data_IF_386020252151
#
_entry.id   IF_386020252151
#
_cell.length_a   1.000
_cell.length_b   1.000
_cell.length_c   1.000
_cell.angle_alpha   90.00
_cell.angle_beta   90.00
_cell.angle_gamma   90.00
#
_symmetry.space_group_name_H-M   'P 1'
#
loop_
_entity.id
_entity.type
_entity.pdbx_description
1 polymer ?
#
# COMPACT_ATOMS: atom_id res chain seq x y z
N UNK A 1 -9.17 -44.03 3.64
CA UNK A 1 -8.03 -43.23 4.68
C UNK A 1 -7.60 -43.16 3.06
N UNK A 2 -7.65 -41.67 2.41
CA UNK A 2 -7.22 -41.44 1.11
C UNK A 2 -6.49 -40.17 1.41
N UNK A 3 -5.04 -40.01 1.19
CA UNK A 3 -3.90 -39.22 1.26
C UNK A 3 -4.47 -38.46 -0.04
N UNK A 4 -5.05 -37.23 0.29
CA UNK A 4 -4.72 -36.60 -0.54
C UNK A 4 -3.56 -36.04 -1.10
N UNK A 5 -2.72 -35.83 -1.98
CA UNK A 5 -1.78 -35.52 -2.46
C UNK A 5 -1.59 -34.02 -2.72
N UNK A 6 -0.64 -33.14 -1.96
CA UNK A 6 -0.60 -31.76 -1.52
C UNK A 6 -0.21 -31.43 -3.32
N UNK A 7 -0.70 -30.39 -3.74
CA UNK A 7 -0.20 -29.84 -5.32
C UNK A 7 1.08 -29.05 -4.97
N UNK A 8 1.40 -29.22 -5.98
CA UNK A 8 3.05 -28.40 -5.74
C UNK A 8 2.59 -27.01 -5.59
N UNK A 9 3.40 -26.58 -4.84
CA UNK A 9 2.91 -25.03 -4.55
C UNK A 9 4.14 -24.44 -5.62
N UNK A 10 3.15 -23.23 -6.30
CA UNK A 10 3.20 -22.70 -7.54
C UNK A 10 4.57 -21.51 -7.14
N UNK A 11 5.54 -21.49 -7.39
CA UNK A 11 7.09 -20.87 -7.62
C UNK A 11 6.43 -19.01 -7.47
N UNK A 12 5.72 -18.38 -6.12
CA UNK A 12 5.47 -17.03 -6.15
C UNK A 12 6.17 -16.18 -6.28
N UNK A 13 7.43 -16.07 -6.39
CA UNK A 13 8.83 -15.19 -7.13
C UNK A 13 8.67 -15.40 -8.90
N UNK A 14 8.18 -16.32 -9.22
CA UNK A 14 7.58 -16.11 -10.87
C UNK A 14 7.60 -14.79 -11.05
N UNK A 15 7.74 -14.26 -12.01
CA UNK A 15 7.05 -12.41 -12.78
C UNK A 15 5.65 -12.74 -13.03
N UNK A 16 5.27 -13.83 -13.63
CA UNK A 16 3.58 -14.21 -13.78
C UNK A 16 2.96 -14.20 -12.25
N UNK A 17 3.42 -14.48 -11.24
CA UNK A 17 2.68 -14.92 -10.11
C UNK A 17 2.46 -13.32 -9.27
N UNK A 18 4.09 -12.47 -9.68
CA UNK A 18 3.93 -10.68 -9.21
C UNK A 18 2.68 -9.80 -10.03
N UNK A 19 2.75 -10.22 -11.28
CA UNK A 19 1.67 -9.66 -12.10
C UNK A 19 0.08 -9.92 -11.89
N UNK A 20 -0.41 -11.48 -11.70
CA UNK A 20 -1.10 -11.46 -10.48
C UNK A 20 -1.51 -10.88 -9.39
N UNK A 21 -0.92 -10.57 -8.29
CA UNK A 21 -0.60 -10.04 -7.46
C UNK A 21 -0.07 -8.28 -7.28
N UNK A 22 -0.05 -7.70 -8.26
CA UNK A 22 -0.42 -6.30 -8.78
C UNK A 22 -1.47 -6.41 -9.16
N UNK A 23 -1.95 -7.24 -9.81
CA UNK A 23 -3.61 -7.37 -10.13
C UNK A 23 -4.82 -6.70 -9.02
N UNK A 24 -4.88 -7.80 -8.45
CA UNK A 24 -5.35 -8.20 -6.99
C UNK A 24 -5.67 -6.74 -6.32
N UNK A 25 -4.87 -6.06 -5.82
CA UNK A 25 -4.87 -4.41 -5.05
C UNK A 25 -6.13 -4.03 -5.29
N UNK A 26 -6.54 -4.02 -6.47
CA UNK A 26 -7.64 -2.88 -6.53
C UNK A 26 -9.57 -3.62 -6.98
N UNK A 27 -9.18 -5.13 -7.23
CA UNK A 27 -10.74 -5.40 -7.37
C UNK A 27 -11.45 -6.81 -6.66
N UNK A 28 -10.64 -7.61 -5.95
CA UNK A 28 -11.18 -8.43 -5.65
C UNK A 28 -11.47 -9.61 -6.12
N UNK A 29 -11.51 -9.20 -7.64
CA UNK A 29 -11.69 -10.45 -8.75
C UNK A 29 -10.17 -11.37 -9.36
N UNK A 30 -10.13 -12.26 -8.94
CA UNK A 30 -8.91 -12.90 -9.29
C UNK A 30 -8.45 -13.36 -10.92
N UNK A 31 -9.84 -13.63 -11.01
CA UNK A 31 -9.19 -14.34 -12.81
C UNK A 31 -8.53 -13.22 -14.13
N UNK A 32 -9.22 -12.23 -13.87
CA UNK A 32 -9.65 -10.69 -14.83
C UNK A 32 -8.17 -9.52 -14.31
N UNK A 33 -7.78 -9.52 -13.55
CA UNK A 33 -6.94 -8.48 -12.86
C UNK A 33 -5.61 -9.05 -13.59
N UNK A 34 -5.25 -9.49 -14.23
CA UNK A 34 -3.56 -10.23 -14.49
C UNK A 34 -3.22 -9.63 -16.11
N UNK A 35 -4.29 -9.80 -16.59
CA UNK A 35 -4.56 -9.07 -18.36
C UNK A 35 -3.96 -7.23 -18.27
N UNK A 36 -3.35 -7.44 -19.54
CA UNK A 36 -2.87 -5.63 -19.48
C UNK A 36 -4.28 -5.12 -19.94
N UNK A 37 -5.12 -5.34 -20.35
CA UNK A 37 -6.28 -4.32 -20.58
C UNK A 37 -6.98 -4.21 -19.11
N UNK A 38 -6.91 -5.34 -18.22
CA UNK A 38 -7.76 -4.73 -16.77
C UNK A 38 -6.71 -4.05 -15.44
N UNK A 39 -4.94 -4.39 -16.24
CA UNK A 39 -4.10 -3.44 -15.86
C UNK A 39 -4.74 -2.11 -16.28
N UNK A 40 -4.40 -1.59 -17.49
CA UNK A 40 -4.64 -0.40 -18.09
C UNK A 40 -5.79 -0.05 -17.76
N UNK A 41 -7.41 -0.49 -17.47
CA UNK A 41 -8.45 0.01 -16.75
C UNK A 41 -7.97 0.37 -15.63
N UNK A 42 -7.75 -0.07 -14.74
CA UNK A 42 -7.18 0.02 -13.44
C UNK A 42 -6.51 1.42 -13.15
N UNK A 43 -5.40 1.32 -14.08
CA UNK A 43 -4.34 2.24 -14.33
C UNK A 43 -5.09 4.12 -14.66
N UNK A 44 -6.07 3.86 -15.40
CA UNK A 44 -6.89 4.58 -15.82
C UNK A 44 -7.91 5.57 -15.14
N UNK A 45 -8.63 4.37 -14.30
CA UNK A 45 -9.61 4.73 -13.06
C UNK A 45 -8.50 5.30 -11.64
N UNK A 46 -7.03 5.12 -11.53
CA UNK A 46 -6.25 5.57 -10.64
C UNK A 46 -5.93 6.48 -11.29
N UNK A 47 -5.51 6.97 -12.64
CA UNK A 47 -5.39 8.33 -13.06
C UNK A 47 -6.21 9.60 -13.32
N UNK A 48 -7.83 8.80 -13.29
CA UNK A 48 -8.63 9.82 -12.85
C UNK A 48 -8.59 10.57 -11.74
N UNK A 49 -8.67 9.49 -10.85
CA UNK A 49 -9.01 9.84 -9.05
C UNK A 49 -7.93 11.07 -8.99
N UNK A 50 -6.08 10.61 -9.77
CA UNK A 50 -5.51 11.74 -9.19
C UNK A 50 -5.72 13.02 -10.37
N UNK A 51 -6.49 12.92 -10.99
CA UNK A 51 -6.81 14.48 -11.80
C UNK A 51 -7.52 14.74 -10.80
N UNK A 52 -8.88 14.11 -10.49
CA UNK A 52 -10.03 15.12 -9.61
C UNK A 52 -8.82 15.24 -8.04
N UNK A 53 -7.86 14.59 -7.46
CA UNK A 53 -7.30 15.34 -6.36
C UNK A 53 -6.26 16.68 -6.93
N UNK A 54 -6.12 16.47 -7.79
CA UNK A 54 -5.44 17.52 -8.83
C UNK A 54 -6.26 18.88 -8.77
N UNK A 55 -7.50 18.39 -9.51
CA UNK A 55 -8.45 19.97 -9.31
C UNK A 55 -9.38 20.31 -8.22
N UNK A 56 -9.35 19.36 -7.22
CA UNK A 56 -9.50 19.92 -5.99
C UNK A 56 -8.62 20.79 -5.05
N UNK A 57 -7.06 20.53 -5.51
CA UNK A 57 -6.48 21.04 -5.11
C UNK A 57 -6.09 22.85 -5.95
N UNK A 58 -6.22 22.88 -7.37
CA UNK A 58 -6.39 24.01 -7.49
C UNK A 58 -7.71 25.12 -6.97
N UNK A 59 -8.56 23.96 -6.96
CA UNK A 59 -9.82 24.82 -6.15
C UNK A 59 -9.50 25.32 -4.91
N UNK A 60 -8.79 24.32 -4.22
CA UNK A 60 -8.58 24.84 -2.49
C UNK A 60 -7.49 25.66 -2.36
N UNK A 61 -6.04 25.94 -3.48
CA UNK A 61 -5.69 26.96 -3.95
C UNK A 61 -6.23 28.24 -4.16
N UNK A 62 -6.80 28.25 -5.12
CA UNK A 62 -7.99 29.07 -4.89
C UNK A 62 -8.50 30.27 -3.68
N UNK A 63 -9.09 29.00 -2.78
CA UNK A 63 -9.74 29.63 -2.05
C UNK A 63 -8.53 29.99 -0.94
N UNK A 64 -7.49 29.78 -0.79
CA UNK A 64 -6.58 30.32 -0.06
C UNK A 64 -5.95 31.72 -0.44
N UNK A 65 -5.82 31.38 -1.69
CA UNK A 65 -5.57 33.35 -2.26
C UNK A 65 -6.38 34.24 -1.84
N UNK A 66 -7.39 33.72 -1.69
CA UNK A 66 -8.68 35.05 -1.34
C UNK A 66 -8.49 35.23 0.01
N UNK A 67 -8.01 34.72 1.19
CA UNK A 67 -7.86 34.75 2.46
C UNK A 67 -6.43 35.54 2.27
N UNK A 68 -5.35 34.87 1.83
CA UNK A 68 -4.12 35.94 1.69
C UNK A 68 -4.11 37.60 1.30
N UNK A 69 -5.54 37.96 -0.40
CA UNK A 69 -5.86 38.92 -0.10
C UNK A 69 -6.32 39.86 0.67
N UNK A 70 -7.30 39.23 1.50
CA UNK A 70 -7.69 40.06 2.85
C UNK A 70 -6.81 39.55 3.74
N UNK A 71 -5.38 39.40 4.04
CA UNK A 71 -4.60 39.09 5.10
C UNK A 71 -2.85 38.62 4.30
N UNK A 72 -2.49 39.86 3.60
CA UNK A 72 -0.89 38.81 2.74
C UNK A 72 -0.25 38.91 3.73
N UNK A 73 0.30 39.09 4.83
CA UNK A 73 1.48 38.97 5.58
C UNK A 73 0.90 36.83 6.32
N UNK A 74 -0.31 36.28 6.02
CA UNK A 74 -0.57 35.30 6.96
C UNK A 74 0.70 33.88 6.24
N UNK A 75 1.58 33.90 6.84
CA UNK A 75 2.81 33.22 6.78
C UNK A 75 2.08 31.69 6.14
N UNK A 76 1.37 31.07 7.17
CA UNK A 76 0.78 29.64 7.10
C UNK A 76 -0.08 29.73 5.83
N UNK A 77 -1.02 30.47 5.42
CA UNK A 77 -1.44 30.25 4.34
C UNK A 77 -0.65 30.03 3.04
N UNK A 78 0.11 31.27 3.02
CA UNK A 78 0.79 31.31 2.02
C UNK A 78 1.70 29.60 1.80
N UNK A 79 2.46 29.20 2.59
CA UNK A 79 3.07 28.11 2.88
C UNK A 79 2.17 27.28 2.47
N UNK A 80 0.69 26.70 2.76
CA UNK A 80 -0.10 25.55 2.64
C UNK A 80 -0.62 26.07 1.18
N UNK A 81 -0.68 27.09 0.59
CA UNK A 81 -0.69 27.45 -1.13
C UNK A 81 0.51 27.15 -1.98
N UNK A 82 1.40 27.45 -1.33
CA UNK A 82 2.65 26.75 -2.13
C UNK A 82 3.15 25.27 -1.88
N UNK A 83 2.59 24.41 -1.04
CA UNK A 83 2.39 23.23 -0.84
C UNK A 83 0.89 22.33 -1.96
N UNK A 84 0.31 22.81 -1.68
CA UNK A 84 -0.87 22.39 -2.58
C UNK A 84 -0.75 22.83 -4.30
N UNK A 85 -0.26 24.24 -4.66
CA UNK A 85 -0.15 24.11 -5.89
C UNK A 85 0.80 23.42 -6.75
N UNK A 86 2.38 23.02 -5.72
CA UNK A 86 3.12 21.85 -6.06
C UNK A 86 2.76 20.86 -6.22
N UNK A 87 1.46 19.96 -5.26
CA UNK A 87 1.41 19.05 -5.19
C UNK A 87 0.46 18.65 -6.43
N UNK A 88 -0.61 19.73 -6.62
CA UNK A 88 -1.22 19.63 -8.11
C UNK A 88 -1.11 19.92 -9.10
N UNK A 89 0.56 20.33 -9.38
CA UNK A 89 1.70 20.53 -10.23
C UNK A 89 2.38 18.87 -10.73
N UNK A 90 2.36 18.38 -9.49
CA UNK A 90 3.27 16.87 -9.62
C UNK A 90 2.08 15.93 -9.84
N UNK A 91 0.95 15.93 -9.60
CA UNK A 91 -0.17 15.33 -9.91
C UNK A 91 -0.81 14.99 -11.99
N UNK A 92 -0.60 16.35 -12.07
CA UNK A 92 -0.74 16.57 -13.81
C UNK A 92 0.00 15.88 -14.65
N UNK A 93 1.39 15.94 -14.09
CA UNK A 93 2.38 15.12 -14.75
C UNK A 93 2.40 13.69 -14.55
N UNK A 94 1.71 13.33 -13.90
CA UNK A 94 2.31 11.66 -13.27
C UNK A 94 1.17 10.81 -13.94
N UNK A 95 1.54 9.47 -14.83
CA UNK A 95 1.23 8.57 -14.93
C UNK A 95 -0.28 9.44 -16.89
N UNK A 96 0.82 10.24 -17.34
CA UNK A 96 -0.19 10.87 -18.39
C UNK A 96 0.72 9.94 -20.34
N UNK A 97 1.43 9.13 -19.71
CA UNK A 97 2.27 7.65 -20.62
C UNK A 97 2.72 6.90 -19.83
N UNK A 98 2.50 5.52 -20.26
CA UNK A 98 2.71 4.41 -20.07
C UNK A 98 3.36 3.71 -21.17
N UNK A 99 4.47 3.27 -20.87
CA UNK A 99 5.38 2.49 -22.14
C UNK A 99 5.39 0.82 -21.08
N UNK A 100 4.89 -0.11 -21.53
CA UNK A 100 5.12 -1.25 -21.47
C UNK A 100 5.92 -2.03 -22.77
N UNK A 101 6.62 -2.97 -21.80
CA UNK A 101 7.30 -4.22 -22.94
C UNK A 101 6.75 -5.68 -22.58
N UNK A 102 5.85 -5.92 -24.13
CA UNK A 102 5.62 -7.13 -24.06
C UNK A 102 6.70 -8.02 -24.93
N UNK A 103 6.93 -8.86 -23.49
CA UNK A 103 8.29 -10.40 -24.34
C UNK A 103 7.32 -11.45 -24.90
N UNK A 104 6.88 -11.58 -25.76
CA UNK A 104 5.94 -12.16 -26.60
C UNK A 104 6.61 -13.83 -26.38
N UNK A 105 7.88 -14.17 -26.13
CA UNK A 105 8.45 -15.42 -26.10
C UNK A 105 7.88 -16.17 -24.82
N UNK A 106 7.83 -15.15 -23.58
CA UNK A 106 7.31 -15.56 -22.11
C UNK A 106 5.71 -15.28 -22.30
N UNK A 107 5.00 -14.76 -23.04
CA UNK A 107 3.57 -14.06 -22.48
C UNK A 107 3.79 -12.66 -21.00
N UNK A 108 4.98 -12.02 -21.09
CA UNK A 108 4.86 -11.13 -19.61
C UNK A 108 4.92 -9.70 -20.64
N UNK A 109 3.94 -8.90 -19.94
CA UNK A 109 3.96 -7.40 -20.28
C UNK A 109 3.89 -6.81 -18.70
N UNK A 110 5.23 -6.08 -18.73
CA UNK A 110 6.14 -5.16 -17.88
C UNK A 110 6.19 -3.76 -18.01
N UNK A 111 5.11 -2.91 -16.94
CA UNK A 111 5.55 -1.27 -17.30
C UNK A 111 7.27 -1.13 -16.91
N UNK A 112 8.00 -0.63 -18.30
CA UNK A 112 9.12 -0.12 -18.37
C UNK A 112 9.52 1.21 -18.24
N UNK A 113 8.30 1.94 -18.55
CA UNK A 113 8.59 3.33 -18.27
C UNK A 113 7.09 4.37 -18.10
N UNK A 114 7.41 5.30 -17.08
CA UNK A 114 6.25 5.96 -17.02
C UNK A 114 6.96 7.37 -16.30
N UNK A 115 6.45 8.56 -15.71
CA UNK A 115 6.67 9.61 -15.34
C UNK A 115 5.68 9.17 -13.94
N UNK A 116 6.20 9.16 -13.01
CA UNK A 116 5.50 9.14 -11.89
C UNK A 116 5.67 9.88 -10.50
N UNK A 117 4.79 11.11 -9.96
CA UNK A 117 5.33 11.64 -8.56
C UNK A 117 5.47 11.32 -7.54
N UNK A 118 5.53 9.76 -7.04
CA UNK A 118 6.06 9.73 -6.15
C UNK A 118 4.75 9.89 -4.54
N UNK A 119 4.26 10.61 -4.90
CA UNK A 119 3.40 11.48 -4.09
C UNK A 119 1.62 10.17 -3.65
N UNK A 120 2.01 9.20 -3.58
CA UNK A 120 1.26 7.92 -2.91
C UNK A 120 0.51 7.94 -2.13
N UNK A 121 0.82 8.99 -1.28
CA UNK A 121 -0.92 9.31 0.09
C UNK A 121 -1.81 10.45 -0.49
N UNK A 122 -1.57 10.87 -1.78
CA UNK A 122 -2.48 11.49 -2.65
C UNK A 122 -2.85 10.87 -4.13
N UNK A 123 -1.44 10.03 -5.18
CA UNK A 123 -2.21 9.93 -5.72
C UNK A 123 -2.02 8.06 -6.43
N UNK A 124 -2.76 7.79 -6.46
CA UNK A 124 -3.47 6.23 -6.35
C UNK A 124 -2.86 5.34 -7.70
N UNK A 125 -2.30 6.05 -8.57
CA UNK A 125 -1.51 5.53 -9.38
C UNK A 125 0.11 4.86 -8.98
N UNK A 126 0.41 6.12 -8.10
CA UNK A 126 1.65 5.75 -7.54
C UNK A 126 1.90 5.10 -6.25
N UNK A 127 0.48 4.79 -5.52
CA UNK A 127 0.26 4.37 -4.15
C UNK A 127 0.29 2.62 -5.06
N UNK A 128 -0.83 2.21 -5.95
CA UNK A 128 -0.81 0.85 -6.63
C UNK A 128 0.70 0.65 -6.77
N UNK A 129 1.33 1.66 -7.45
CA UNK A 129 2.77 0.94 -7.81
C UNK A 129 3.75 0.93 -6.86
N UNK A 130 3.78 1.76 -6.05
CA UNK A 130 4.53 1.53 -4.87
C UNK A 130 4.32 -0.27 -3.40
N UNK A 131 2.89 -0.16 -3.39
CA UNK A 131 2.26 -1.63 -3.16
C UNK A 131 2.79 -2.29 -3.70
N UNK A 132 2.47 -3.00 -4.87
CA UNK A 132 3.15 -3.74 -5.66
C UNK A 132 4.57 -3.84 -5.48
N UNK A 133 5.61 -3.26 -5.60
CA UNK A 133 6.96 -3.47 -5.56
C UNK A 133 7.19 -3.06 -3.60
N UNK A 134 6.87 -2.94 -2.91
CA UNK A 134 6.33 -3.23 -1.32
C UNK A 134 6.02 -4.87 -1.10
N UNK A 135 5.26 -5.65 -1.56
CA UNK A 135 4.19 -6.84 -1.85
C UNK A 135 5.34 -7.38 -2.42
N UNK A 136 5.87 -7.65 -3.65
CA UNK A 136 7.39 -8.43 -4.09
C UNK A 136 7.92 -8.63 -3.47
N UNK A 137 8.87 -7.15 -2.61
CA UNK A 137 9.93 -7.43 -1.65
C UNK A 137 9.63 -8.18 -0.67
N UNK A 138 8.61 -8.48 -0.01
CA UNK A 138 8.08 -9.26 1.14
C UNK A 138 7.39 -10.59 0.52
N UNK A 139 7.16 -10.98 0.13
CA UNK A 139 6.92 -12.05 -0.45
C UNK A 139 8.28 -12.91 -1.02
N UNK A 140 8.72 -12.46 -1.80
CA UNK A 140 10.42 -12.79 -1.72
C UNK A 140 11.01 -13.51 -0.19
N UNK A 141 10.57 -12.34 0.31
CA UNK A 141 11.16 -12.52 2.08
C UNK A 141 10.58 -13.35 2.64
N UNK A 142 9.26 -13.58 2.98
CA UNK A 142 8.66 -14.79 3.11
C UNK A 142 8.88 -15.86 3.05
N UNK A 143 9.27 -15.96 1.44
CA UNK A 143 9.63 -17.57 1.08
C UNK A 143 10.76 -18.05 1.45
N UNK A 144 11.94 -17.43 2.00
CA UNK A 144 13.01 -17.52 2.61
C UNK A 144 12.90 -17.72 4.22
N UNK A 145 11.93 -17.44 4.72
CA UNK A 145 11.40 -17.66 6.12
C UNK A 145 10.80 -18.95 6.15
N UNK A 146 9.85 -19.26 5.30
CA UNK A 146 8.90 -20.44 5.08
C UNK A 146 10.01 -21.61 4.88
N UNK A 147 11.06 -21.37 4.47
CA UNK A 147 11.94 -22.55 4.09
C UNK A 147 12.54 -22.81 5.55
N UNK A 148 12.98 -21.55 6.12
CA UNK A 148 14.14 -21.79 7.55
C UNK A 148 12.82 -22.30 8.37
N UNK A 149 11.60 -21.93 8.24
CA UNK A 149 10.68 -21.88 9.71
C UNK A 149 9.21 -22.69 9.38
N UNK A 150 9.08 -24.02 8.57
CA UNK A 150 8.00 -24.33 7.50
C UNK A 150 6.91 -24.63 8.81
N UNK A 151 7.55 -24.45 9.97
CA UNK A 151 5.98 -24.94 11.19
C UNK A 151 5.23 -23.97 11.36
N UNK A 152 5.76 -22.39 10.82
CA UNK A 152 4.89 -21.15 11.37
C UNK A 152 3.74 -20.87 10.36
N UNK A 153 2.64 -20.25 11.24
CA UNK A 153 1.51 -20.20 10.88
C UNK A 153 1.29 -18.93 10.28
N UNK A 154 0.55 -18.04 9.28
CA UNK A 154 0.48 -16.40 9.46
C UNK A 154 -1.37 -16.63 9.96
N UNK A 155 -0.75 -15.04 10.42
CA UNK A 155 -2.00 -14.47 10.63
C UNK A 155 -1.95 -13.67 10.47
N UNK A 156 -3.39 -12.68 10.03
CA UNK A 156 -4.32 -11.52 10.19
C UNK A 156 -4.67 -10.77 11.06
N UNK A 157 -3.51 -9.71 11.53
CA UNK A 157 -3.74 -9.07 12.49
C UNK A 157 -4.38 -7.55 12.37
N UNK A 158 -5.58 -7.20 12.76
CA UNK A 158 -6.38 -5.34 13.14
C UNK A 158 -6.26 -4.94 14.32
N UNK A 159 -5.46 -4.08 14.61
CA UNK A 159 -5.11 -3.19 16.00
C UNK A 159 -6.18 -2.34 15.39
N UNK A 160 -7.07 -1.84 16.16
CA UNK A 160 -7.65 -0.30 16.38
C UNK A 160 -7.85 0.23 17.46
N UNK A 161 -7.46 1.42 17.36
CA UNK A 161 -8.19 2.34 18.57
C UNK A 161 -9.71 3.15 18.15
N UNK A 162 -10.37 3.74 19.44
CA UNK A 162 -12.02 4.25 19.73
C UNK A 162 -11.68 5.34 18.90
N UNK A 163 -12.53 5.80 17.75
CA UNK A 163 -13.14 6.36 16.78
C UNK A 163 -12.60 7.86 17.51
N UNK A 164 -12.30 9.24 16.82
CA UNK A 164 -12.83 10.54 17.62
C UNK A 164 -12.34 11.47 16.19
N UNK A 165 -12.77 12.75 16.96
CA UNK A 165 -12.92 13.82 15.94
C UNK A 165 -11.12 14.47 15.29
N UNK A 166 -10.14 14.32 15.93
CA UNK A 166 -9.17 14.74 16.16
C UNK A 166 -8.25 13.60 15.49
N UNK A 167 -7.75 13.65 14.48
CA UNK A 167 -6.65 12.85 13.31
C UNK A 167 -5.28 12.87 14.19
N UNK A 168 -4.86 13.89 14.31
CA UNK A 168 -3.24 13.54 15.32
C UNK A 168 -3.96 12.89 16.22
N UNK A 169 -4.37 13.17 17.18
CA UNK A 169 -4.61 12.43 18.77
C UNK A 169 -5.25 11.05 18.63
N UNK A 170 -6.01 10.75 17.42
CA UNK A 170 -5.86 9.58 17.42
C UNK A 170 -5.07 8.98 17.04
N UNK A 171 -4.17 9.53 15.90
CA UNK A 171 -3.26 8.81 15.64
C UNK A 171 -2.10 8.70 16.59
N UNK A 172 -1.57 9.73 17.26
CA UNK A 172 -0.37 9.69 18.18
C UNK A 172 -1.04 8.70 19.59
N UNK A 173 -2.77 8.18 19.67
CA UNK A 173 -2.70 7.22 20.68
C UNK A 173 -2.32 6.32 20.27
N UNK A 174 -2.84 5.29 18.37
CA UNK A 174 -2.76 4.27 17.92
C UNK A 174 -1.06 4.20 17.92
N UNK A 175 -0.43 5.32 17.74
CA UNK A 175 1.20 4.56 17.41
C UNK A 175 1.95 4.66 19.02
N UNK A 176 1.25 5.42 19.69
CA UNK A 176 1.42 4.84 21.47
C UNK A 176 1.39 3.31 21.72
N UNK A 177 0.18 3.57 22.09
CA UNK A 177 -0.08 2.12 22.03
C UNK A 177 0.41 0.62 21.51
N UNK A 178 0.61 1.05 20.28
CA UNK A 178 1.02 -0.10 19.02
C UNK A 178 2.91 -0.05 19.97
N UNK A 179 3.48 1.15 19.62
CA UNK A 179 4.98 0.70 20.61
C UNK A 179 4.91 0.47 22.21
N UNK A 180 4.10 0.24 22.78
CA UNK A 180 4.15 -0.10 23.96
C UNK A 180 3.56 -2.24 23.82
N UNK A 181 2.86 -2.42 22.50
CA UNK A 181 2.78 -3.77 22.81
C UNK A 181 3.83 -4.26 22.26
N UNK A 182 4.56 -3.53 21.05
CA UNK A 182 6.16 -3.75 20.30
C UNK A 182 7.20 -3.75 21.78
N UNK A 183 7.34 -3.64 22.38
CA UNK A 183 7.92 -2.99 23.39
C UNK A 183 8.02 -4.19 24.45
N UNK A 184 6.62 -4.28 24.96
CA UNK A 184 6.28 -5.59 25.55
C UNK A 184 7.13 -6.95 24.84
N UNK A 185 6.67 -7.23 23.71
CA UNK A 185 7.12 -8.06 23.18
C UNK A 185 8.88 -8.35 23.13
N UNK A 186 9.21 -6.88 23.08
CA UNK A 186 10.77 -6.92 22.64
C UNK A 186 11.80 -7.44 24.49
N UNK A 187 11.20 -6.96 25.19
CA UNK A 187 11.18 -6.90 26.20
C UNK A 187 11.03 -8.37 27.30
N UNK A 188 10.25 -8.90 26.73
CA UNK A 188 9.74 -10.23 27.19
C UNK A 188 10.64 -11.54 26.29
N UNK A 189 10.73 -11.19 25.15
CA UNK A 189 11.60 -11.96 24.15
C UNK A 189 13.26 -12.06 24.80
N UNK A 190 13.76 -11.05 25.33
CA UNK A 190 14.99 -10.48 25.33
C UNK A 190 15.20 -11.17 27.25
N UNK A 191 14.25 -11.74 27.40
CA UNK A 191 14.39 -11.96 29.12
C UNK A 191 14.47 -11.34 29.89
N UNK A 192 13.98 -9.83 29.73
CA UNK A 192 14.37 -8.71 30.96
C UNK A 192 13.53 -8.74 31.93
N UNK A 193 14.05 -9.12 33.50
CA UNK A 193 13.75 -9.34 34.62
C UNK A 193 12.44 -8.45 34.90
N UNK A 194 11.11 -9.23 35.09
CA UNK A 194 10.27 -8.55 35.74
C UNK A 194 9.36 -8.20 34.27
N UNK A 195 9.87 -8.55 32.86
CA UNK A 195 8.76 -8.53 31.68
C UNK A 195 8.24 -9.42 32.10
N UNK A 196 6.59 -9.02 31.89
CA UNK A 196 5.30 -9.72 31.66
C UNK A 196 5.25 -10.45 30.44
N UNK A 197 4.65 -11.77 30.75
CA UNK A 197 4.07 -12.51 29.24
C UNK A 197 3.19 -11.44 28.82
N UNK A 198 3.81 -11.69 27.00
CA UNK A 198 2.23 -11.14 26.27
C UNK A 198 2.36 -11.98 25.56
N UNK A 199 0.87 -11.92 24.68
CA UNK A 199 0.67 -12.54 23.51
C UNK A 199 1.12 -12.75 22.66
N UNK A 200 1.80 -11.28 22.05
CA UNK A 200 2.65 -10.85 20.90
C UNK A 200 3.57 -11.21 21.00
N UNK A 201 4.41 -11.83 22.09
CA UNK A 201 5.63 -12.75 21.71
C UNK A 201 5.83 -13.61 20.88
N UNK A 202 4.70 -14.79 20.91
CA UNK A 202 4.15 -15.17 19.92
C UNK A 202 4.45 -14.98 18.25
N UNK A 203 4.73 -13.58 17.90
CA UNK A 203 5.12 -13.62 16.90
C UNK A 203 6.19 -13.59 16.70
N UNK A 204 6.95 -14.58 15.53
CA UNK A 204 7.94 -14.27 15.15
C UNK A 204 8.86 -13.20 14.35
N UNK A 205 7.98 -12.98 13.09
CA UNK A 205 8.16 -11.90 12.79
C UNK A 205 6.61 -11.46 11.81
N UNK A 206 6.84 -10.37 11.59
CA UNK A 206 5.77 -9.63 11.11
C UNK A 206 6.05 -8.40 9.68
N UNK A 207 4.93 -8.11 9.02
CA UNK A 207 5.11 -7.06 8.44
C UNK A 207 3.35 -6.02 8.08
N UNK A 208 3.30 -4.88 8.57
CA UNK A 208 2.13 -4.60 8.65
C UNK A 208 2.42 -2.91 8.08
N UNK A 209 1.20 -2.26 8.04
CA UNK A 209 0.97 -1.12 7.59
C UNK A 209 -0.30 -0.27 8.89
N UNK A 210 0.17 1.23 8.81
CA UNK A 210 -0.95 1.90 9.43
C UNK A 210 -1.34 2.47 8.15
N UNK A 211 -3.02 2.40 8.65
CA UNK A 211 -4.28 2.86 7.76
C UNK A 211 -5.01 3.60 9.09
N UNK A 212 -5.68 4.99 7.63
CA UNK A 212 -6.39 6.00 8.02
C UNK A 212 -7.82 6.15 7.01
N UNK A 213 -8.85 5.77 8.07
CA UNK A 213 -10.30 6.02 7.34
C UNK A 213 -11.00 6.65 8.34
N UNK A 214 -12.27 7.07 7.90
CA UNK A 214 -13.73 7.23 9.21
C UNK A 214 -14.38 6.10 9.09
N UNK A 215 -14.86 6.33 10.18
CA UNK A 215 -15.56 4.99 10.94
C UNK A 215 -16.80 4.79 10.37
N UNK A 216 -17.01 3.80 9.74
CA UNK A 216 -18.88 3.42 9.40
C UNK A 216 -19.87 3.92 10.36
N UNK A 217 -20.55 4.92 9.97
CA UNK A 217 -21.55 5.44 11.49
C UNK A 217 -21.33 6.35 12.10
N UNK A 218 -19.90 6.40 12.32
CA UNK A 218 -19.49 7.52 13.28
C UNK A 218 -18.97 8.25 12.61
N UNK A 219 -18.52 8.23 11.42
CA UNK A 219 -17.92 9.48 10.24
C UNK A 219 -16.66 10.70 10.89
N UNK A 220 -15.97 9.19 12.45
CA UNK A 220 -15.07 10.15 13.43
C UNK A 220 -13.75 9.79 12.32
N UNK A 221 -12.57 9.92 12.87
CA UNK A 221 -11.22 9.53 12.74
C UNK A 221 -11.05 8.12 13.00
N UNK A 222 -10.51 6.89 12.04
CA UNK A 222 -9.99 5.51 12.70
C UNK A 222 -9.37 5.06 12.09
N UNK A 223 -8.16 5.46 12.79
CA UNK A 223 -6.81 5.04 12.42
C UNK A 223 -6.68 3.87 12.87
N UNK A 224 -6.11 2.64 12.41
CA UNK A 224 -5.74 1.26 12.65
C UNK A 224 -4.21 1.10 11.86
N UNK A 225 -3.90 -0.36 12.85
CA UNK A 225 -2.90 -1.17 12.36
C UNK A 225 -3.25 -2.56 11.80
N UNK A 226 -2.93 -3.04 10.22
CA UNK A 226 -3.07 -4.40 9.69
C UNK A 226 -1.66 -5.25 9.88
N UNK A 227 -1.72 -6.29 10.01
CA UNK A 227 -0.22 -6.92 9.62
C UNK A 227 -0.12 -8.15 9.14
N UNK A 228 0.57 -8.85 8.43
CA UNK A 228 0.68 -10.29 8.66
C UNK A 228 1.53 -10.88 9.93
N UNK A 229 1.52 -11.56 10.69
CA UNK A 229 2.14 -11.79 11.63
C UNK A 229 2.38 -13.56 11.39
N UNK A 230 3.46 -13.95 11.34
CA UNK A 230 4.23 -15.31 11.37
C UNK A 230 4.31 -15.86 12.82
N UNK A 231 3.58 -17.09 13.43
CA UNK A 231 3.52 -17.54 14.51
C UNK A 231 3.79 -18.87 14.76
N UNK A 232 4.74 -19.15 15.79
CA UNK A 232 5.15 -20.26 16.18
C UNK A 232 3.71 -21.30 16.48
N UNK A 233 3.12 -20.68 17.72
CA UNK A 233 1.90 -21.11 18.08
C UNK A 233 0.65 -20.47 18.15
N UNK A 234 -0.77 -20.96 17.95
CA UNK A 234 -1.96 -19.62 17.43
C UNK A 234 -1.48 -18.47 18.56
N UNK A 235 -2.55 -17.92 17.80
CA UNK A 235 -2.48 -16.50 18.70
C UNK A 235 -4.01 -16.67 19.49
N UNK A 236 -3.95 -16.50 20.96
CA UNK A 236 -5.85 -16.53 21.69
C UNK A 236 -5.84 -15.55 21.16
N UNK A 237 -7.19 -14.83 20.75
CA UNK A 237 -8.04 -13.88 20.26
C UNK A 237 -8.16 -13.22 21.71
N UNK A 238 -8.57 -13.77 22.83
CA UNK A 238 -9.07 -13.67 24.29
C UNK A 238 -8.19 -12.37 25.01
N UNK A 239 -7.01 -13.58 24.77
CA UNK A 239 -5.81 -12.97 25.86
C UNK A 239 -5.46 -11.54 24.62
N UNK A 240 -4.97 -11.54 23.69
CA UNK A 240 -4.51 -10.62 23.33
C UNK A 240 -5.22 -9.33 22.80
N UNK A 241 -6.38 -9.56 22.99
CA UNK A 241 -7.61 -7.98 22.98
C UNK A 241 -7.68 -7.85 24.81
N UNK A 242 -7.67 -8.65 25.20
CA UNK A 242 -7.39 -8.07 26.71
C UNK A 242 -6.21 -7.59 27.37
N UNK A 243 -4.95 -7.88 26.19
CA UNK A 243 -3.93 -6.82 26.33
C UNK A 243 -3.61 -5.45 25.76
N UNK A 244 -4.25 -5.68 24.38
CA UNK A 244 -4.59 -4.52 23.86
C UNK A 244 -5.80 -3.63 24.61
N UNK A 245 -6.89 -3.90 25.24
CA UNK A 245 -7.99 -2.99 26.01
C UNK A 245 -6.70 -2.46 27.44
N UNK A 246 -5.84 -3.46 27.82
CA UNK A 246 -4.70 -2.98 28.77
C UNK A 246 -3.91 -2.15 28.62
N UNK A 247 -3.44 -1.81 27.33
CA UNK A 247 -2.36 -0.87 27.34
C UNK A 247 -3.77 0.22 26.31
N UNK A 248 -4.63 0.54 25.76
CA UNK A 248 -5.15 1.33 25.20
C UNK A 248 -6.11 2.61 26.30
N UNK A 249 -6.40 1.58 26.76
CA UNK A 249 -7.87 1.70 28.29
C UNK A 249 -8.93 2.35 27.36
N UNK A 250 -9.27 2.14 26.24
CA UNK A 250 -10.22 2.86 25.30
C UNK A 250 -11.19 1.80 24.38
N UNK A 251 -10.02 0.73 23.78
CA UNK A 251 -9.92 0.16 22.97
C UNK A 251 -9.70 -1.52 22.73
N UNK A 252 -10.70 -1.79 22.70
CA UNK A 252 -10.98 -3.73 22.48
C UNK A 252 -11.28 -3.91 21.00
N UNK A 253 -11.21 -3.74 20.06
CA UNK A 253 -11.76 -3.62 18.88
C UNK A 253 -10.26 -4.14 18.36
N UNK A 254 -10.00 -5.48 18.57
CA UNK A 254 -9.16 -6.66 17.50
C UNK A 254 -9.84 -7.75 16.83
N UNK A 255 -9.15 -7.46 15.62
CA UNK A 255 -9.41 -9.17 14.65
C UNK A 255 -8.64 -10.19 14.68
N UNK A 256 -8.28 -10.97 14.91
CA UNK A 256 -6.85 -12.14 14.61
C UNK A 256 -7.52 -13.11 13.49
N UNK A 257 -7.25 -13.00 12.75
CA UNK A 257 -7.83 -14.73 11.50
C UNK A 257 -6.44 -15.14 11.31
N UNK A 258 -6.32 -16.48 11.00
CA UNK A 258 -5.26 -17.27 10.41
C UNK A 258 -5.70 -17.58 8.87
N UNK A 259 -4.70 -17.66 8.19
CA UNK A 259 -4.73 -17.54 7.20
C UNK A 259 -5.42 -18.97 6.56
N UNK A 260 -6.29 -18.66 5.58
CA UNK A 260 -7.12 -20.37 5.12
C UNK A 260 -6.32 -20.89 4.78
N UNK A 261 -5.88 -22.37 4.63
CA UNK A 261 -4.84 -23.27 4.31
C UNK A 261 -5.02 -22.89 2.63
N UNK A 262 -6.27 -22.79 2.31
CA UNK A 262 -6.96 -22.94 0.51
C UNK A 262 -6.43 -21.35 -0.17
N UNK A 263 -6.32 -20.67 0.96
CA UNK A 263 -6.10 -18.63 0.20
C UNK A 263 -4.40 -19.46 0.00
N UNK A 264 -4.38 -18.17 -1.15
CA UNK A 264 -2.85 -18.26 -1.33
C UNK A 264 -2.41 -16.74 -0.28
N UNK A 265 -0.79 -16.93 0.29
CA UNK A 265 -0.52 -16.18 1.23
C UNK A 265 -0.64 -14.70 0.73
N UNK A 266 -0.15 -14.59 -0.53
CA UNK A 266 -0.34 -13.38 -1.41
C UNK A 266 -1.49 -12.72 -1.36
N UNK A 267 -2.98 -13.37 -0.70
CA UNK A 267 -3.70 -12.71 -0.62
C UNK A 267 -3.51 -11.28 0.68
N UNK A 268 -3.38 -12.38 1.91
CA UNK A 268 -3.16 -11.90 3.19
C UNK A 268 -2.09 -10.66 3.25
N UNK A 269 -0.91 -10.81 2.59
CA UNK A 269 0.27 -9.94 2.22
C UNK A 269 -1.06 -8.53 1.46
N UNK A 270 -1.93 -8.22 0.65
CA UNK A 270 -2.37 -7.64 -0.01
C UNK A 270 -2.94 -7.04 0.74
N UNK A 271 -3.76 -7.23 1.77
CA UNK A 271 -4.76 -6.39 2.71
C UNK A 271 -3.92 -5.85 3.46
N UNK A 272 -2.45 -6.29 4.09
CA UNK A 272 -1.83 -5.20 4.57
C UNK A 272 -0.56 -3.83 3.52
N UNK A 273 -0.83 -4.34 2.16
CA UNK A 273 -0.34 -3.38 1.65
C UNK A 273 -1.23 -2.59 0.90
N UNK A 274 -2.39 -3.10 1.05
CA UNK A 274 -3.62 -1.74 0.39
C UNK A 274 -3.59 -0.38 1.07
N UNK A 275 -3.26 0.55 0.81
CA UNK A 275 -3.02 1.84 1.10
C UNK A 275 -3.31 2.52 2.32
N UNK A 276 -1.99 3.02 2.81
CA UNK A 276 -2.10 3.84 3.87
C UNK A 276 -3.48 4.72 4.17
N UNK A 277 -4.25 4.93 2.90
CA UNK A 277 -5.28 6.01 2.94
C UNK A 277 -5.63 5.07 1.69
N UNK A 278 -7.26 4.94 2.14
CA UNK A 278 -7.68 4.15 1.12
C UNK A 278 -8.13 5.33 0.44
N UNK A 279 -8.23 5.85 -0.85
CA UNK A 279 -8.75 6.64 -1.63
C UNK A 279 -10.20 6.63 -2.09
N UNK A 280 -10.99 5.51 -2.20
CA UNK A 280 -12.01 5.27 -2.46
C UNK A 280 -13.36 5.83 -1.53
N UNK A 281 -12.73 5.59 -0.16
CA UNK A 281 -13.51 5.65 1.16
C UNK A 281 -13.45 7.33 1.95
N UNK A 282 -12.65 7.67 1.48
CA UNK A 282 -12.47 9.58 2.04
C UNK A 282 -12.49 10.74 0.94
N UNK A 283 -13.17 11.36 1.55
CA UNK A 283 -13.63 12.84 0.88
C UNK A 283 -12.10 12.90 0.05
N UNK A 284 -12.22 13.83 -0.80
CA UNK A 284 -11.00 14.70 -1.54
C UNK A 284 -10.50 15.62 -0.65
N UNK A 285 -11.21 16.38 0.30
CA UNK A 285 -10.85 17.15 1.72
C UNK A 285 -9.79 16.49 2.63
N UNK A 286 -10.68 14.84 3.53
CA UNK A 286 -9.99 14.11 4.02
C UNK A 286 -8.89 13.67 3.42
N UNK A 287 -8.14 12.88 2.26
CA UNK A 287 -7.38 12.69 1.67
C UNK A 287 -6.16 13.68 1.97
N UNK A 288 -6.50 15.14 1.22
CA UNK A 288 -5.41 16.14 1.37
C UNK A 288 -4.86 16.43 2.86
N UNK A 289 -6.02 16.71 3.91
CA UNK A 289 -5.67 16.60 5.36
C UNK A 289 -4.45 15.37 6.15
N UNK A 290 -4.88 13.93 5.39
CA UNK A 290 -4.39 13.15 5.97
C UNK A 290 -3.27 12.92 5.51
N UNK A 291 -2.77 13.51 3.81
CA UNK A 291 -1.59 13.28 3.27
C UNK A 291 -0.84 14.19 3.77
N UNK A 292 -1.24 15.65 4.36
CA UNK A 292 -0.69 16.69 5.14
C UNK A 292 0.12 16.56 6.35
N UNK A 293 -1.05 15.29 7.06
CA UNK A 293 -0.73 15.27 8.47
C UNK A 293 0.46 13.78 8.40
N UNK A 294 0.45 12.85 7.58
CA UNK A 294 1.44 11.84 7.35
C UNK A 294 2.59 11.76 6.55
N UNK A 295 2.87 13.21 6.03
CA UNK A 295 3.97 13.44 5.15
C UNK A 295 5.28 13.19 6.14
N UNK A 296 5.72 12.32 5.61
CA UNK A 296 7.52 12.06 6.13
C UNK A 296 7.36 10.70 7.11
N UNK A 297 6.01 10.76 7.24
CA UNK A 297 5.69 9.36 8.76
C UNK A 297 6.08 7.99 7.87
N UNK A 298 6.52 7.28 8.56
CA UNK A 298 6.49 5.57 8.31
C UNK A 298 5.21 4.69 8.28
N UNK A 299 4.51 4.53 7.59
CA UNK A 299 3.42 3.86 7.82
C UNK A 299 3.68 2.59 7.20
N UNK A 300 4.58 1.89 6.80
CA UNK A 300 5.16 0.24 6.75
C UNK A 300 5.94 -0.09 8.10
N UNK A 301 5.75 -1.30 8.42
CA UNK A 301 7.04 -1.55 10.12
C UNK A 301 6.80 -2.92 9.44
N UNK A 302 8.02 -3.52 10.14
CA UNK A 302 8.44 -4.94 10.07
C UNK A 302 9.27 -5.52 11.35
N UNK A 303 8.91 -6.84 11.63
CA UNK A 303 9.23 -6.88 12.90
C UNK A 303 9.94 -8.74 13.03
N UNK A 304 10.81 -8.99 13.63
CA UNK A 304 11.58 -10.12 13.77
C UNK A 304 12.15 -10.46 12.19
N UNK A 305 11.67 -11.80 11.91
CA UNK A 305 12.48 -12.19 10.14
C UNK A 305 12.31 -11.36 9.39
N UNK A 306 11.18 -10.35 9.13
CA UNK A 306 10.85 -9.50 8.27
C UNK A 306 11.42 -8.39 8.24
N UNK A 307 12.48 -7.89 9.30
CA UNK A 307 13.54 -7.02 9.07
C UNK A 307 14.43 -7.11 8.26
N UNK A 308 14.40 -5.64 7.97
CA UNK A 308 15.72 -5.17 6.91
C UNK A 308 15.54 -5.65 5.25
N UNK A 309 13.63 -6.25 5.11
CA UNK A 309 13.61 -5.97 3.82
C UNK A 309 13.93 -4.47 3.28
N UNK A 310 14.22 -4.62 1.95
CA UNK A 310 14.60 -3.54 1.07
C UNK A 310 13.57 -3.36 0.02
N UNK A 311 12.61 -2.42 -0.11
CA UNK A 311 11.72 -1.99 -1.08
C UNK A 311 12.66 -1.07 -2.30
N UNK A 312 12.47 -1.55 -3.56
CA UNK A 312 12.82 -0.68 -4.56
C UNK A 312 12.16 0.75 -4.79
N UNK A 313 12.87 1.80 -4.62
CA UNK A 313 12.05 3.15 -4.81
C UNK A 313 11.63 3.58 -6.72
N UNK A 314 12.51 2.53 -7.15
CA UNK A 314 11.93 2.43 -8.59
C UNK A 314 10.16 1.70 -8.47
N UNK A 315 9.34 2.21 -9.60
CA UNK A 315 7.96 2.30 -9.52
C UNK A 315 7.90 1.48 -10.88
N UNK A 316 8.38 1.25 -11.71
CA UNK A 316 8.39 0.42 -13.03
C UNK A 316 8.76 -1.03 -12.63
N UNK A 317 8.61 -1.87 -13.34
CA UNK A 317 9.33 -3.41 -13.36
C UNK A 317 10.86 -3.29 -13.92
N UNK A 318 11.46 -4.74 -13.67
CA UNK A 318 12.41 -4.76 -13.63
C UNK A 318 12.40 -5.43 -14.96
N UNK A 319 13.58 -5.58 -16.37
CA UNK A 319 13.16 -5.91 -17.64
C UNK A 319 13.54 -7.02 -17.29
N UNK A 320 13.30 -8.14 -18.24
CA UNK A 320 13.41 -9.24 -19.08
C UNK A 320 15.04 -8.99 -19.75
N UNK A 321 16.00 -9.67 -19.46
CA UNK A 321 17.38 -9.04 -20.12
C UNK A 321 17.49 -10.27 -21.24
N UNK A 322 17.82 -9.62 -22.55
CA UNK A 322 18.04 -11.19 -23.75
C UNK A 322 16.65 -11.47 -24.07
N UNK A 323 15.39 -10.87 -23.75
CA UNK A 323 14.35 -11.70 -24.31
C UNK A 323 13.89 -10.72 -25.45
N UNK A 324 13.65 -11.15 -26.44
CA UNK A 324 12.81 -10.24 -28.02
C UNK A 324 11.51 -9.90 -26.78
N UNK A 325 11.06 -8.76 -27.37
CA UNK A 325 9.61 -7.71 -26.85
C UNK A 325 9.52 -7.07 -27.52
N UNK A 326 8.05 -6.18 -27.74
CA UNK A 326 7.17 -5.32 -28.70
C UNK A 326 7.35 -3.96 -27.76
N UNK A 327 7.19 -3.10 -27.88
CA UNK A 327 7.16 -1.53 -27.27
C UNK A 327 5.54 -1.22 -27.59
N UNK A 328 4.66 -1.13 -26.36
CA UNK A 328 3.22 -0.56 -26.13
C UNK A 328 3.03 0.24 -25.59
N UNK A 329 2.41 1.92 -26.33
CA UNK A 329 2.64 2.91 -25.41
C UNK A 329 1.03 3.26 -25.17
N UNK A 330 0.58 3.54 -24.28
CA UNK A 330 -0.10 4.15 -23.46
C UNK A 330 -0.28 5.79 -23.29
N UNK A 331 -1.30 6.10 -23.82
CA UNK A 331 -1.72 7.79 -23.54
C UNK A 331 -3.00 7.42 -22.54
N UNK A 332 -2.99 8.40 -21.56
CA UNK A 332 -4.40 8.84 -21.04
C UNK A 332 -4.97 10.09 -21.93
N UNK A 333 -6.37 9.88 -21.69
CA UNK A 333 -7.11 10.87 -22.71
C UNK A 333 -8.05 11.01 -21.06
N UNK A 334 -8.72 11.88 -20.08
CA UNK A 334 -9.92 12.75 -19.66
C UNK A 334 -11.54 11.80 -20.00
N UNK A 335 -11.49 10.90 -19.21
CA UNK A 335 -12.89 10.91 -19.43
C UNK A 335 -13.49 9.02 -20.44
N UNK A 336 -11.61 9.25 -20.93
CA UNK A 336 -11.76 7.96 -21.91
C UNK A 336 -10.76 6.58 -21.57
N UNK A 337 -9.79 7.10 -20.75
CA UNK A 337 -8.84 6.51 -19.66
C UNK A 337 -7.61 6.45 -20.35
N UNK A 338 -6.86 5.18 -20.63
CA UNK A 338 -5.64 4.81 -21.54
C UNK A 338 -6.38 4.37 -22.78
N UNK A 339 -5.39 4.62 -23.92
CA UNK A 339 -5.35 4.48 -25.25
C UNK A 339 -4.17 4.28 -25.88
N UNK A 340 -3.53 3.15 -26.67
CA UNK A 340 -2.76 3.07 -27.55
C UNK A 340 -2.40 4.19 -28.07
N UNK A 341 -1.21 4.58 -28.10
CA UNK A 341 -0.39 5.78 -28.88
C UNK A 341 0.24 4.64 -30.10
N UNK A 342 -0.39 4.60 -30.93
CA UNK A 342 0.37 4.71 -32.10
C UNK A 342 1.98 5.45 -32.83
N UNK A 343 2.82 4.27 -32.67
CA UNK A 343 4.44 5.60 -32.49
C UNK A 343 4.14 6.03 -33.50
N UNK A 344 4.74 7.50 -33.17
CA UNK A 344 4.53 8.28 -34.53
C UNK A 344 5.57 8.48 -35.04
N UNK A 345 5.86 7.62 -36.74
CA UNK A 345 6.32 7.59 -37.40
C UNK A 345 7.51 8.97 -37.78
N UNK A 346 8.64 8.89 -37.39
CA UNK A 346 9.72 9.57 -36.99
C UNK A 346 9.51 9.72 -38.82
N UNK A 347 9.38 10.99 -39.21
CA UNK A 347 9.34 11.43 -40.53
C UNK A 347 10.64 11.28 -40.76
N UNK A 348 10.99 10.35 -41.58
CA UNK A 348 12.73 10.29 -41.98
C UNK A 348 13.07 11.71 -42.33
N UNK A 349 14.80 11.68 -41.71
CA UNK A 349 15.54 12.73 -42.01
C UNK A 349 15.90 11.94 -43.25
N UNK A 350 15.55 12.59 -44.50
CA UNK A 350 16.19 12.14 -45.89
C UNK A 350 17.53 12.52 -45.43
N UNK A 351 18.33 11.26 -45.99
CA UNK A 351 20.26 10.88 -45.63
C UNK A 351 20.36 12.25 -47.27
N UNK A 352 20.97 12.77 -47.65
CA UNK A 352 21.67 13.30 -48.65
C UNK A 352 22.29 12.78 -49.13
#
# INVERSE_FOLDING_TARGET
>A
MGTRRRRPREDLTSPVSMNILAGGLDTGEEDQATSLPARISRYGRAKERAVAMRDYLIDHTAGLRVVLASNPHNIAVEQAAKVAVQAAGNLDGCGNYLHFRHYYTVDQVLLHAACFCKQHLICPLCAIRRGSKTLEAYLSRFQVIRQKWPELSEYLLTLTVKDGPDLPERWGHLDRSFKVLKDRRRYFLAGNRGAPWTEFAKVKGAVGSYEVKRGKGSGLWHPHVHMVGLCETAIDPISIKREWEGITGDSFMIDVRPFDRDQEPAQGFMEVFKYAVKFGDLSLADNWEVAKFLRGSRLLFSLGEFRGVKVPDKLTDEPLDELPYFDLFYRYFAGSGYSIAAPERQAGRGVP
#
